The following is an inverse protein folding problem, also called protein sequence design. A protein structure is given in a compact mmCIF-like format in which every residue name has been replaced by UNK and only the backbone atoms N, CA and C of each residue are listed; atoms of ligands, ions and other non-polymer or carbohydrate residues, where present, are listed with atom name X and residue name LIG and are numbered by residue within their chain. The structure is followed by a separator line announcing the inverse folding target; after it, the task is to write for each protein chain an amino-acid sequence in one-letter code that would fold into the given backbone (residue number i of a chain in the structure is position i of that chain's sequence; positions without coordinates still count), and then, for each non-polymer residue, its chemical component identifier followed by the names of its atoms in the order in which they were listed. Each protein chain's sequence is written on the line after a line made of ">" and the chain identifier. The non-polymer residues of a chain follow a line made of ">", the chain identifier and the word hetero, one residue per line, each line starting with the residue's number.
data_IF_416413192338
#
_entry.id   IF_416413192338
#
_cell.length_a   1.000
_cell.length_b   1.000
_cell.length_c   1.000
_cell.angle_alpha   90.00
_cell.angle_beta   90.00
_cell.angle_gamma   90.00
#
_symmetry.space_group_name_H-M   'P 1'
#
loop_
_entity.id
_entity.type
_entity.pdbx_description
1 polymer ?
#
# COMPACT_ATOMS: atom_id res chain seq x y z
N UNK A 1 -42.07 -31.21 -39.34
CA UNK A 1 -41.81 -32.53 -38.99
C UNK A 1 -41.59 -32.30 -37.07
N UNK A 2 -40.50 -31.98 -37.40
CA UNK A 2 -40.06 -31.67 -35.24
C UNK A 2 -40.23 -29.67 -35.08
N UNK A 3 -40.97 -29.10 -36.31
CA UNK A 3 -42.09 -28.27 -35.52
C UNK A 3 -43.25 -28.71 -35.31
N UNK A 4 -43.71 -29.26 -35.81
CA UNK A 4 -44.79 -29.82 -35.64
C UNK A 4 -45.15 -30.44 -34.54
N UNK A 5 -43.75 -31.20 -34.00
CA UNK A 5 -44.34 -32.00 -33.01
C UNK A 5 -44.14 -30.66 -32.00
N UNK A 6 -43.40 -29.60 -31.70
CA UNK A 6 -43.10 -28.87 -31.07
C UNK A 6 -44.29 -28.03 -30.91
N UNK A 7 -45.09 -27.84 -31.31
CA UNK A 7 -46.43 -26.85 -31.21
C UNK A 7 -47.64 -27.63 -30.53
N UNK A 8 -47.59 -29.40 -31.20
CA UNK A 8 -48.39 -29.66 -30.38
C UNK A 8 -48.25 -30.21 -28.59
N UNK A 9 -46.68 -29.96 -28.17
CA UNK A 9 -46.78 -30.12 -27.09
C UNK A 9 -46.12 -29.12 -26.51
N UNK A 10 -46.71 -27.66 -26.95
CA UNK A 10 -46.17 -26.19 -26.54
C UNK A 10 -44.89 -26.12 -25.70
N UNK A 11 -43.63 -26.69 -26.71
CA UNK A 11 -42.36 -26.90 -26.36
C UNK A 11 -41.49 -26.37 -27.45
N UNK A 12 -40.51 -25.42 -27.23
CA UNK A 12 -39.56 -24.87 -28.23
C UNK A 12 -39.05 -26.16 -28.93
N UNK A 13 -38.39 -25.84 -30.21
CA UNK A 13 -37.96 -27.01 -31.18
C UNK A 13 -36.17 -27.42 -30.43
N UNK A 14 -35.49 -26.14 -30.19
CA UNK A 14 -34.42 -26.17 -28.95
C UNK A 14 -34.10 -27.25 -27.76
N UNK A 15 -35.51 -27.11 -27.01
CA UNK A 15 -35.49 -28.54 -26.05
C UNK A 15 -35.86 -29.66 -26.94
N UNK A 16 -36.32 -29.67 -27.68
CA UNK A 16 -36.43 -31.25 -28.64
C UNK A 16 -34.90 -31.61 -29.43
N UNK A 17 -34.32 -30.54 -29.52
CA UNK A 17 -32.70 -31.02 -30.27
C UNK A 17 -31.47 -31.63 -28.81
N UNK A 18 -32.42 -31.34 -27.87
CA UNK A 18 -31.62 -31.89 -26.55
C UNK A 18 -30.46 -30.68 -26.31
N UNK A 19 -30.60 -29.42 -27.54
CA UNK A 19 -29.89 -28.38 -26.84
C UNK A 19 -29.85 -28.31 -25.43
N UNK A 20 -29.31 -28.60 -24.34
CA UNK A 20 -29.64 -28.84 -22.85
C UNK A 20 -29.26 -27.11 -22.61
N UNK A 21 -30.65 -26.30 -22.59
CA UNK A 21 -30.27 -25.36 -21.66
C UNK A 21 -29.73 -24.78 -21.04
N UNK A 22 -28.76 -24.15 -20.96
CA UNK A 22 -27.68 -23.70 -20.65
C UNK A 22 -28.05 -22.67 -18.92
N UNK A 23 -29.43 -23.87 -18.39
CA UNK A 23 -29.70 -22.77 -17.56
C UNK A 23 -29.08 -23.21 -16.22
N UNK A 24 -28.28 -24.50 -15.92
CA UNK A 24 -27.20 -24.82 -14.39
C UNK A 24 -26.26 -23.48 -14.69
N UNK A 25 -25.70 -23.62 -15.56
CA UNK A 25 -24.63 -23.08 -16.86
C UNK A 25 -24.70 -21.51 -16.10
N UNK A 26 -25.63 -20.77 -16.41
CA UNK A 26 -26.16 -19.29 -15.95
C UNK A 26 -25.83 -19.20 -14.71
N UNK A 27 -26.73 -20.10 -13.83
CA UNK A 27 -26.99 -19.93 -12.35
C UNK A 27 -25.62 -20.54 -11.89
N UNK A 28 -24.54 -21.26 -12.34
CA UNK A 28 -23.07 -21.25 -11.64
C UNK A 28 -22.55 -20.07 -12.21
N UNK A 29 -22.23 -19.52 -13.19
CA UNK A 29 -21.64 -18.62 -13.89
C UNK A 29 -22.58 -17.38 -13.00
N UNK A 30 -23.40 -16.66 -12.38
CA UNK A 30 -23.56 -16.09 -11.65
C UNK A 30 -23.29 -16.51 -10.70
N UNK A 31 -23.31 -17.18 -9.71
CA UNK A 31 -22.70 -17.77 -8.52
C UNK A 31 -21.36 -17.11 -8.92
N UNK A 32 -20.05 -17.26 -9.59
CA UNK A 32 -18.78 -17.18 -9.56
C UNK A 32 -18.99 -16.28 -9.61
N UNK A 33 -19.76 -15.00 -10.53
CA UNK A 33 -19.91 -13.56 -10.81
C UNK A 33 -19.67 -13.11 -9.24
N UNK A 34 -20.79 -13.16 -8.37
CA UNK A 34 -21.22 -12.74 -7.27
C UNK A 34 -19.92 -13.27 -6.27
N UNK A 35 -19.11 -14.65 -6.34
CA UNK A 35 -18.00 -14.40 -5.47
C UNK A 35 -16.59 -13.30 -6.12
N UNK A 36 -16.57 -13.91 -7.07
CA UNK A 36 -15.75 -12.97 -8.16
C UNK A 36 -15.66 -11.41 -7.77
N UNK A 37 -16.97 -10.58 -7.18
CA UNK A 37 -17.43 -9.34 -6.86
C UNK A 37 -16.74 -9.08 -5.35
N UNK A 38 -17.39 -10.06 -4.49
CA UNK A 38 -16.75 -9.80 -3.62
C UNK A 38 -15.33 -10.30 -3.47
N UNK A 39 -15.03 -10.80 -4.13
CA UNK A 39 -13.30 -11.02 -3.96
C UNK A 39 -12.75 -9.45 -4.35
N UNK A 40 -13.28 -8.99 -5.34
CA UNK A 40 -12.56 -7.85 -6.24
C UNK A 40 -12.80 -6.28 -5.17
N UNK A 41 -14.27 -6.17 -4.45
CA UNK A 41 -14.56 -5.16 -3.45
C UNK A 41 -13.21 -5.83 -2.12
N UNK A 42 -12.94 -7.18 -1.65
CA UNK A 42 -12.23 -6.86 -0.58
C UNK A 42 -10.85 -6.64 -1.24
N UNK A 43 -10.46 -7.33 -1.94
CA UNK A 43 -8.93 -6.45 -3.01
C UNK A 43 -8.83 -4.53 -3.25
N UNK A 44 -9.90 -4.46 -3.31
CA UNK A 44 -10.01 -3.25 -3.93
C UNK A 44 -9.47 -2.35 -2.39
N UNK A 45 -10.59 -3.10 -1.18
CA UNK A 45 -10.63 -2.64 0.21
C UNK A 45 -9.07 -2.50 0.96
N UNK A 46 -8.68 -3.38 1.12
CA UNK A 46 -7.37 -3.77 0.98
C UNK A 46 -6.27 -2.93 0.62
N UNK A 47 -6.45 -2.71 -0.72
CA UNK A 47 -5.90 -2.12 -1.14
C UNK A 47 -5.58 -0.79 -0.96
N UNK A 48 -6.89 -0.35 -0.71
CA UNK A 48 -7.19 1.27 -0.63
C UNK A 48 -6.43 1.72 1.37
N UNK A 49 -6.72 0.39 1.86
CA UNK A 49 -6.00 0.61 3.13
C UNK A 49 -4.46 0.36 3.27
N UNK A 50 -3.63 -0.46 2.98
CA UNK A 50 -2.35 -0.62 2.68
C UNK A 50 -1.95 0.37 1.85
N UNK A 51 -2.17 1.45 1.04
CA UNK A 51 -1.83 2.21 0.34
C UNK A 51 -1.78 4.09 1.55
N UNK A 52 -3.05 4.14 2.33
CA UNK A 52 -2.83 4.94 3.42
C UNK A 52 -1.88 3.90 4.55
N UNK A 53 -2.56 3.19 4.96
CA UNK A 53 -0.76 2.66 5.66
C UNK A 53 0.51 3.01 5.73
N UNK A 54 1.17 3.10 4.34
CA UNK A 54 2.29 3.35 3.79
C UNK A 54 2.35 4.97 3.74
N UNK A 55 1.28 5.32 3.31
CA UNK A 55 1.47 7.15 3.15
C UNK A 55 1.67 7.24 4.75
N UNK A 56 0.98 7.22 5.88
CA UNK A 56 1.03 7.18 7.22
C UNK A 56 2.47 6.62 8.11
N UNK A 57 3.09 5.37 7.39
CA UNK A 57 4.29 5.19 7.82
C UNK A 57 5.36 6.43 7.49
N UNK A 58 5.47 6.45 5.78
CA UNK A 58 6.29 7.67 4.96
C UNK A 58 6.35 8.61 5.99
N UNK A 59 5.19 9.41 6.18
CA UNK A 59 4.85 10.62 7.39
C UNK A 59 5.34 10.67 8.16
N UNK A 60 5.01 9.75 9.45
CA UNK A 60 5.42 8.95 10.85
C UNK A 60 7.37 9.08 10.33
N UNK A 61 7.29 8.63 9.61
CA UNK A 61 9.24 8.29 10.01
C UNK A 61 9.82 10.22 9.67
N UNK A 62 9.18 10.80 8.26
CA UNK A 62 9.34 12.15 7.58
C UNK A 62 9.68 13.02 9.16
N UNK A 63 8.30 13.06 10.07
CA UNK A 63 7.76 13.51 11.48
C UNK A 63 9.42 13.57 12.77
N UNK A 64 9.75 11.67 12.60
CA UNK A 64 10.47 11.58 13.29
C UNK A 64 11.83 11.98 12.96
N UNK A 65 12.58 12.21 11.88
CA UNK A 65 13.58 12.72 11.29
C UNK A 65 13.97 14.15 11.41
N UNK A 66 12.51 14.76 10.98
CA UNK A 66 12.40 16.24 11.84
C UNK A 66 12.58 16.33 13.10
N UNK A 67 11.88 15.48 14.28
CA UNK A 67 12.06 16.24 15.69
C UNK A 67 13.62 15.35 15.95
N UNK A 68 14.40 14.62 16.13
CA UNK A 68 15.67 14.36 15.66
C UNK A 68 16.45 15.79 15.40
N UNK A 69 15.85 16.14 13.93
CA UNK A 69 17.02 17.47 13.46
C UNK A 69 16.75 18.81 14.29
N UNK A 70 15.53 18.76 15.20
CA UNK A 70 15.26 20.18 16.07
C UNK A 70 15.77 19.85 17.14
N UNK A 71 16.34 18.40 18.43
CA UNK A 71 17.25 17.94 18.95
C UNK A 71 18.32 18.20 18.75
N UNK A 72 19.31 18.01 17.65
CA UNK A 72 20.25 18.38 17.22
C UNK A 72 21.26 19.67 17.26
N UNK A 73 20.17 19.93 16.31
CA UNK A 73 20.06 21.68 16.56
C UNK A 73 20.29 21.81 17.94
N UNK A 74 19.33 22.40 18.81
CA UNK A 74 18.99 22.72 20.40
C UNK A 74 20.79 22.11 20.64
N UNK A 75 20.84 21.19 20.94
CA UNK A 75 22.25 20.18 21.46
C UNK A 75 23.28 21.26 20.76
N UNK A 76 23.97 21.37 18.73
CA UNK A 76 24.68 21.83 18.52
C UNK A 76 25.18 23.17 18.92
N UNK A 77 23.99 24.28 19.53
CA UNK A 77 24.77 25.45 20.26
C UNK A 77 25.30 25.34 21.38
N UNK A 78 24.79 24.12 22.15
CA UNK A 78 25.28 24.08 23.24
C UNK A 78 27.46 23.15 22.86
N UNK A 79 26.90 21.88 22.54
CA UNK A 79 28.16 21.24 22.43
C UNK A 79 29.28 21.49 21.86
N UNK A 80 29.18 22.51 20.63
CA UNK A 80 30.46 23.11 20.21
C UNK A 80 31.38 23.83 21.28
N UNK A 81 30.90 24.10 22.49
CA UNK A 81 31.15 25.38 23.23
C UNK A 81 31.65 24.16 24.42
N UNK A 82 31.94 22.80 24.44
CA UNK A 82 32.04 22.07 25.17
C UNK A 82 33.79 21.83 25.90
N UNK A 83 34.44 22.47 26.56
CA UNK A 83 35.53 22.23 26.83
C UNK A 83 36.41 20.79 26.70
N UNK A 84 37.02 20.28 25.59
CA UNK A 84 37.59 19.02 25.07
C UNK A 84 38.65 18.61 25.81
N UNK A 85 39.41 19.49 26.86
CA UNK A 85 40.35 18.72 27.61
C UNK A 85 39.85 18.13 28.31
N UNK A 86 38.28 17.77 28.63
CA UNK A 86 37.58 17.24 29.56
C UNK A 86 37.70 15.95 28.99
N UNK A 87 37.82 14.61 29.38
CA UNK A 87 37.88 13.14 27.96
C UNK A 87 36.48 12.70 28.30
N UNK A 88 35.28 13.46 29.49
CA UNK A 88 34.06 12.71 28.75
C UNK A 88 33.74 13.86 27.99
N UNK A 89 33.84 15.23 27.78
CA UNK A 89 32.84 15.71 27.00
C UNK A 89 33.32 15.66 25.03
N UNK A 90 34.92 15.28 25.67
CA UNK A 90 35.22 14.78 24.03
C UNK A 90 34.91 13.86 23.41
N UNK A 91 34.84 12.56 24.21
CA UNK A 91 34.18 11.30 23.73
C UNK A 91 32.61 11.34 23.84
N UNK A 92 31.52 12.29 24.40
CA UNK A 92 30.26 12.29 23.95
C UNK A 92 30.33 13.26 22.71
N UNK A 93 31.67 14.22 22.59
CA UNK A 93 31.56 15.10 21.78
C UNK A 93 31.59 14.55 20.15
N UNK A 94 32.50 13.23 20.07
CA UNK A 94 32.85 12.42 18.59
C UNK A 94 32.02 11.51 18.28
N UNK A 95 31.01 11.07 19.21
CA UNK A 95 30.09 10.40 19.35
C UNK A 95 28.87 11.26 18.43
N UNK A 96 28.51 12.06 19.14
CA UNK A 96 27.56 13.00 18.44
C UNK A 96 28.05 13.65 17.12
N UNK A 97 29.30 14.08 16.43
CA UNK A 97 29.65 14.24 15.21
C UNK A 97 29.48 12.67 14.72
N UNK A 98 29.66 11.72 14.99
CA UNK A 98 29.40 10.20 14.04
C UNK A 98 28.17 10.12 13.73
N UNK A 99 27.10 10.93 15.16
CA UNK A 99 25.75 10.23 14.76
C UNK A 99 25.42 11.41 13.83
N UNK A 100 25.85 12.86 13.64
CA UNK A 100 25.64 14.11 12.38
C UNK A 100 26.18 13.13 11.55
N UNK A 101 27.17 12.49 11.53
CA UNK A 101 27.67 12.48 9.79
C UNK A 101 27.07 10.99 9.18
N UNK A 102 26.29 9.92 10.15
CA UNK A 102 25.21 9.41 9.17
C UNK A 102 23.73 9.59 9.37
N UNK A 103 23.57 11.04 10.16
CA UNK A 103 22.19 11.38 9.69
C UNK A 103 22.43 12.49 8.48
N UNK A 104 23.28 13.01 7.96
CA UNK A 104 23.46 13.96 6.85
C UNK A 104 23.56 12.68 5.80
N UNK A 105 24.02 11.64 5.80
CA UNK A 105 23.75 10.63 4.82
C UNK A 105 22.30 9.87 4.75
N UNK A 106 22.17 9.53 5.77
CA UNK A 106 20.72 8.96 5.86
C UNK A 106 19.40 9.91 5.72
N UNK A 107 19.56 11.09 5.46
CA UNK A 107 18.21 12.43 4.62
C UNK A 107 18.25 11.99 3.77
N UNK A 108 19.40 12.21 2.54
CA UNK A 108 18.64 11.93 1.25
C UNK A 108 18.04 10.49 0.95
N UNK A 109 18.20 9.49 1.86
CA UNK A 109 17.28 8.14 1.62
C UNK A 109 16.38 8.39 2.07
N UNK A 110 16.17 8.98 3.14
CA UNK A 110 14.68 9.18 3.78
C UNK A 110 13.80 10.24 3.26
N UNK A 111 14.52 11.00 2.58
CA UNK A 111 13.74 11.97 1.21
C UNK A 111 13.44 11.54 -0.30
N UNK A 112 14.21 10.53 -0.75
CA UNK A 112 14.30 9.48 -2.04
C UNK A 112 13.27 8.57 -1.34
N UNK A 113 12.78 8.17 -0.39
CA UNK A 113 12.07 7.30 0.44
C UNK A 113 10.41 7.86 0.31
N UNK A 114 10.47 9.03 1.12
CA UNK A 114 9.38 10.06 0.98
C UNK A 114 8.83 10.17 -0.22
N UNK A 115 9.53 10.62 -1.48
CA UNK A 115 9.74 10.76 -2.90
C UNK A 115 8.85 9.86 -3.52
N UNK A 116 9.78 8.42 -3.28
CA UNK A 116 8.78 7.23 -3.67
C UNK A 116 7.10 6.78 -3.25
N UNK A 117 7.19 7.01 -1.74
CA UNK A 117 6.04 6.68 -1.09
C UNK A 117 4.68 7.76 -1.82
N UNK A 118 5.17 9.10 -2.04
CA UNK A 118 3.95 10.06 -2.28
C UNK A 118 3.93 9.39 -4.31
N UNK A 119 4.73 8.89 -4.73
CA UNK A 119 5.05 8.63 -6.26
C UNK A 119 3.78 7.43 -6.43
N UNK A 120 4.22 6.22 -5.79
CA UNK A 120 3.31 4.65 -5.34
C UNK A 120 2.08 5.51 -5.08
N UNK A 121 1.82 6.38 -4.11
CA UNK A 121 0.54 6.84 -3.52
C UNK A 121 -0.46 7.13 -4.74
N UNK A 122 0.20 7.82 -5.80
CA UNK A 122 -0.02 9.16 -6.57
C UNK A 122 -0.64 8.00 -7.95
N UNK A 123 0.16 7.23 -8.52
CA UNK A 123 -0.29 6.19 -9.66
C UNK A 123 -1.08 5.03 -8.83
N UNK A 124 -1.51 4.89 -7.88
CA UNK A 124 -2.67 4.51 -7.69
C UNK A 124 -4.13 4.56 -7.31
N UNK A 125 -4.39 6.08 -7.53
CA UNK A 125 -5.77 6.55 -7.93
C UNK A 125 -5.89 6.67 -9.29
#
# INVERSE_FOLDING_TARGET
>A
MLITLADELDTSVSVLLGETVMESMTDDLKAISEKLEVINLQLAKRNMVKVKTIRWIFISLCAFIVLVFIALAIMKSSYLGWDYNNPEFAVAGTILHGFEFVFVRLAPFAFIASVIGIVITYKKR
#
